data_IF_334685976196
#
_entry.id   IF_334685976196
#
_cell.length_a   1.000
_cell.length_b   1.000
_cell.length_c   1.000
_cell.angle_alpha   90.00
_cell.angle_beta   90.00
_cell.angle_gamma   90.00
#
_symmetry.space_group_name_H-M   'P 1'
#
loop_
_entity.id
_entity.type
_entity.pdbx_description
1 polymer ?
#
# COMPACT_ATOMS: atom_id res chain seq x y z
N UNK A 1 -24.74 -25.02 -5.93
CA UNK A 1 -23.94 -25.28 -4.72
C UNK A 1 -24.27 -26.92 -4.59
N UNK A 2 -25.22 -27.75 -4.83
CA UNK A 2 -26.23 -29.16 -4.81
C UNK A 2 -24.76 -30.01 -5.24
N UNK A 3 -24.62 -29.64 -6.80
CA UNK A 3 -24.08 -30.35 -7.80
C UNK A 3 -22.40 -30.47 -7.50
N UNK A 4 -21.67 -30.25 -6.74
CA UNK A 4 -20.42 -29.72 -7.08
C UNK A 4 -19.90 -31.14 -5.73
N UNK A 5 -20.53 -31.12 -4.83
CA UNK A 5 -20.73 -32.50 -3.71
C UNK A 5 -20.83 -33.84 -4.28
N UNK A 6 -21.59 -34.00 -5.70
CA UNK A 6 -21.81 -34.76 -5.90
C UNK A 6 -20.23 -35.91 -6.99
N UNK A 7 -19.44 -34.52 -6.99
CA UNK A 7 -18.16 -34.80 -8.14
C UNK A 7 -16.67 -35.14 -6.74
N UNK A 8 -17.21 -34.13 -5.48
CA UNK A 8 -15.98 -34.77 -4.54
C UNK A 8 -15.94 -35.92 -4.36
N UNK A 9 -16.79 -36.74 -4.82
CA UNK A 9 -16.63 -38.31 -3.97
C UNK A 9 -15.13 -39.12 -4.37
N UNK A 10 -14.39 -39.12 -5.24
CA UNK A 10 -13.28 -39.78 -5.74
C UNK A 10 -12.20 -39.11 -6.15
N UNK A 11 -11.63 -38.07 -5.41
CA UNK A 11 -10.44 -37.67 -5.63
C UNK A 11 -9.63 -38.14 -4.80
N UNK A 12 -7.95 -38.55 -5.26
CA UNK A 12 -7.31 -38.73 -4.33
C UNK A 12 -7.22 -38.32 -3.38
N UNK A 13 -5.95 -39.26 -1.88
CA UNK A 13 -5.90 -38.33 -0.80
C UNK A 13 -5.06 -37.21 -0.76
N UNK A 14 -3.89 -37.04 -1.87
CA UNK A 14 -3.23 -35.76 -2.01
C UNK A 14 -4.11 -34.63 -2.23
N UNK A 15 -4.90 -34.85 -3.23
CA UNK A 15 -5.68 -33.45 -3.93
C UNK A 15 -6.78 -33.22 -3.00
N UNK A 16 -7.56 -34.33 -1.94
CA UNK A 16 -8.50 -33.90 -1.04
C UNK A 16 -7.12 -33.14 -0.22
N UNK A 17 -6.05 -33.27 0.35
CA UNK A 17 -5.22 -32.89 1.12
C UNK A 17 -4.78 -30.74 1.09
N UNK A 18 -4.48 -31.25 -0.56
CA UNK A 18 -4.49 -29.83 -1.15
C UNK A 18 -5.44 -28.86 -1.43
N UNK A 19 -6.65 -29.60 -1.47
CA UNK A 19 -7.94 -28.47 -1.47
C UNK A 19 -8.31 -27.85 -0.22
N UNK A 20 -8.30 -29.09 0.99
CA UNK A 20 -8.38 -28.41 2.28
C UNK A 20 -7.60 -27.29 2.71
N UNK A 21 -6.23 -27.67 1.79
CA UNK A 21 -5.12 -26.25 2.29
C UNK A 21 -5.74 -25.11 1.95
N UNK A 22 -5.80 -25.24 0.44
CA UNK A 22 -6.09 -23.84 -0.34
C UNK A 22 -7.67 -23.22 0.28
N UNK A 23 -8.59 -24.56 0.70
CA UNK A 23 -9.53 -23.41 1.12
C UNK A 23 -9.39 -22.54 2.42
N UNK A 24 -8.42 -23.44 3.39
CA UNK A 24 -8.10 -23.10 4.89
C UNK A 24 -7.07 -21.80 4.28
N UNK A 25 -6.47 -21.69 3.26
CA UNK A 25 -5.23 -20.40 2.91
C UNK A 25 -6.00 -19.77 2.75
N UNK A 26 -7.22 -19.28 1.13
CA UNK A 26 -8.01 -18.59 1.33
C UNK A 26 -9.13 -17.78 2.03
N UNK A 27 -9.76 -18.88 2.83
CA UNK A 27 -10.57 -18.72 4.12
C UNK A 27 -9.46 -17.43 5.44
N UNK A 28 -8.43 -17.71 5.59
CA UNK A 28 -7.39 -16.68 6.24
C UNK A 28 -6.86 -15.87 5.56
N UNK A 29 -6.74 -15.76 4.25
CA UNK A 29 -6.47 -14.65 3.49
C UNK A 29 -7.67 -13.52 3.03
N UNK A 30 -8.96 -13.99 2.92
CA UNK A 30 -10.54 -13.52 3.31
C UNK A 30 -10.42 -13.10 4.42
N UNK A 31 -10.31 -13.57 5.76
CA UNK A 31 -10.24 -13.44 7.10
C UNK A 31 -9.36 -12.11 7.31
N UNK A 32 -7.99 -12.30 7.01
CA UNK A 32 -7.24 -10.75 7.17
C UNK A 32 -7.42 -9.54 6.72
N UNK A 33 -8.12 -10.00 5.46
CA UNK A 33 -8.28 -8.83 3.81
C UNK A 33 -9.51 -8.15 4.86
N UNK A 34 -10.89 -8.78 5.23
CA UNK A 34 -11.69 -8.01 6.24
C UNK A 34 -11.61 -7.19 7.49
N UNK A 35 -11.08 -7.94 8.19
CA UNK A 35 -9.98 -7.18 9.25
C UNK A 35 -9.54 -6.35 9.13
N UNK A 36 -8.49 -6.18 8.01
CA UNK A 36 -7.97 -5.01 7.58
C UNK A 36 -8.68 -3.78 7.03
N UNK A 37 -9.91 -4.32 6.19
CA UNK A 37 -10.68 -3.83 5.68
C UNK A 37 -11.27 -2.59 6.81
N UNK A 38 -12.19 -3.37 7.72
CA UNK A 38 -12.67 -3.37 9.07
C UNK A 38 -12.02 -1.94 10.01
N UNK A 39 -10.74 -2.48 10.01
CA UNK A 39 -9.79 -0.81 10.53
C UNK A 39 -9.65 -0.28 10.12
N UNK A 40 -9.42 -0.11 8.32
CA UNK A 40 -9.12 1.29 7.62
C UNK A 40 -10.13 1.59 7.37
N UNK A 41 -11.12 2.05 7.31
CA UNK A 41 -12.28 2.68 6.67
C UNK A 41 -12.36 3.49 7.86
N UNK A 42 -12.36 3.16 9.52
CA UNK A 42 -12.60 4.12 10.44
C UNK A 42 -11.36 5.07 10.94
N UNK A 43 -10.39 4.05 10.57
CA UNK A 43 -8.98 4.98 10.73
C UNK A 43 -8.93 6.45 9.54
N UNK A 44 -8.96 5.87 8.53
CA UNK A 44 -9.48 6.78 7.57
C UNK A 44 -9.73 8.13 7.80
N UNK A 45 -11.23 7.77 8.36
CA UNK A 45 -12.07 8.71 8.79
C UNK A 45 -11.87 9.45 9.56
N UNK A 46 -11.30 8.80 11.18
CA UNK A 46 -10.61 9.33 11.86
C UNK A 46 -9.99 10.15 11.53
N UNK A 47 -8.75 10.00 10.55
CA UNK A 47 -7.14 10.82 10.13
C UNK A 47 -8.28 12.32 9.45
N UNK A 48 -9.37 12.08 8.45
CA UNK A 48 -9.90 12.72 7.94
C UNK A 48 -10.58 13.62 8.85
N UNK A 49 -10.93 13.84 9.27
CA UNK A 49 -11.69 14.64 10.71
C UNK A 49 -10.81 15.40 11.31
N UNK A 50 -9.21 14.70 11.99
CA UNK A 50 -8.29 15.15 12.73
C UNK A 50 -7.12 14.70 12.29
N UNK A 51 -6.59 15.37 11.40
CA UNK A 51 -4.84 15.32 11.57
C UNK A 51 -4.33 15.32 12.59
N UNK A 52 -3.87 14.16 13.28
CA UNK A 52 -2.97 13.98 14.48
C UNK A 52 -2.04 12.87 14.33
N UNK A 53 -0.96 13.13 15.17
CA UNK A 53 0.33 12.18 14.77
C UNK A 53 0.16 11.13 15.29
N UNK A 54 -1.02 10.54 16.19
CA UNK A 54 -1.81 9.23 16.70
C UNK A 54 -2.39 8.27 15.20
N UNK A 55 -3.32 9.00 14.62
CA UNK A 55 -4.01 8.40 13.74
C UNK A 55 -3.46 8.74 12.88
N UNK A 56 -2.05 9.38 12.11
CA UNK A 56 -1.76 9.10 10.74
C UNK A 56 -0.53 8.04 11.51
N UNK A 57 0.25 7.86 12.50
CA UNK A 57 0.34 6.29 12.96
C UNK A 57 -0.74 5.12 13.07
N UNK A 58 -1.58 5.48 12.95
CA UNK A 58 -2.35 3.96 12.89
C UNK A 58 -2.70 4.09 11.35
N UNK A 59 -2.88 5.00 10.08
CA UNK A 59 -3.02 4.48 9.13
C UNK A 59 -1.57 4.07 8.41
N UNK A 60 -0.86 4.58 9.10
CA UNK A 60 0.85 4.09 8.41
C UNK A 60 1.01 2.68 8.78
N UNK A 61 0.81 2.29 10.36
CA UNK A 61 0.75 0.75 10.66
C UNK A 61 0.02 0.12 9.67
N UNK A 62 -1.33 0.04 9.51
CA UNK A 62 -2.32 -0.21 8.67
C UNK A 62 -1.49 -0.47 7.36
N UNK A 63 -1.23 0.62 6.87
CA UNK A 63 -0.50 -0.02 4.80
C UNK A 63 0.58 -0.11 5.34
N UNK A 64 1.23 -0.42 6.27
CA UNK A 64 2.44 -1.66 6.48
C UNK A 64 1.74 -2.99 6.70
N UNK A 65 0.83 -3.12 7.55
CA UNK A 65 0.20 -4.82 7.47
C UNK A 65 -0.69 -4.84 5.89
N UNK A 66 -1.11 -4.33 5.27
CA UNK A 66 -1.62 -4.16 3.68
C UNK A 66 -0.70 -4.66 2.74
N UNK A 67 0.52 -3.74 2.57
CA UNK A 67 2.09 -3.95 2.11
C UNK A 67 2.31 -5.25 1.81
N UNK A 68 2.51 -5.74 3.22
CA UNK A 68 2.86 -6.88 3.57
C UNK A 68 2.28 -8.31 3.75
N UNK A 69 0.44 -8.16 3.92
CA UNK A 69 -0.42 -9.29 3.11
C UNK A 69 -0.39 -9.10 1.70
N UNK A 70 -0.24 -7.96 1.15
CA UNK A 70 -0.85 -8.26 -0.37
C UNK A 70 0.56 -8.78 -0.88
N UNK A 71 1.87 -8.69 -0.53
CA UNK A 71 3.07 -8.97 -1.00
C UNK A 71 2.69 -11.11 -0.78
N UNK A 72 2.91 -11.15 0.27
CA UNK A 72 2.46 -13.07 0.41
C UNK A 72 1.35 -13.37 -0.32
N UNK A 73 -0.05 -12.69 -0.37
CA UNK A 73 -1.15 -12.90 -1.54
C UNK A 73 -0.54 -13.51 -2.50
N UNK A 74 0.29 -12.24 -3.38
CA UNK A 74 1.08 -12.17 -4.80
C UNK A 74 1.84 -13.37 -4.57
N UNK A 75 2.62 -13.50 -3.59
CA UNK A 75 3.53 -14.86 -3.86
C UNK A 75 2.81 -16.37 -3.97
N UNK A 76 1.77 -16.09 -3.67
CA UNK A 76 0.59 -17.55 -3.30
C UNK A 76 0.25 -17.89 -4.70
N UNK A 77 -0.12 -17.05 -5.22
CA UNK A 77 -0.74 -16.55 -7.06
C UNK A 77 0.25 -16.89 -8.12
N UNK A 78 1.21 -15.94 -7.87
CA UNK A 78 2.18 -16.26 -8.71
C UNK A 78 2.52 -17.76 -8.72
N UNK A 79 3.30 -18.60 -7.22
CA UNK A 79 3.38 -19.89 -7.52
C UNK A 79 1.86 -21.13 -7.45
N UNK A 80 1.07 -20.65 -7.55
CA UNK A 80 -0.35 -21.02 -8.24
C UNK A 80 -0.34 -20.60 -9.57
N UNK A 81 0.32 -19.85 -10.21
CA UNK A 81 0.04 -19.45 -11.79
C UNK A 81 1.27 -20.01 -12.47
N UNK A 82 2.49 -20.35 -11.86
CA UNK A 82 3.83 -21.37 -11.91
C UNK A 82 3.13 -22.92 -12.20
N UNK A 83 2.46 -22.92 -11.28
CA UNK A 83 1.81 -24.56 -10.70
C UNK A 83 0.62 -25.32 -12.43
N UNK A 84 0.01 -24.08 -12.23
CA UNK A 84 -1.12 -23.76 -13.45
C UNK A 84 -0.36 -23.71 -15.18
N UNK A 85 0.85 -23.65 -15.34
CA UNK A 85 1.33 -23.71 -16.82
C UNK A 85 2.19 -24.49 -16.82
N UNK A 86 2.37 -25.63 -15.78
CA UNK A 86 3.27 -26.82 -16.26
C UNK A 86 2.47 -27.95 -16.00
N UNK A 87 1.75 -28.56 -16.68
CA UNK A 87 1.07 -29.63 -17.06
C UNK A 87 1.85 -30.79 -16.27
N UNK A 88 2.88 -30.83 -16.44
CA UNK A 88 3.91 -31.98 -15.88
C UNK A 88 3.89 -31.92 -14.52
N UNK A 89 4.75 -30.78 -13.67
CA UNK A 89 3.87 -30.32 -12.52
C UNK A 89 2.77 -30.64 -11.63
N UNK A 90 1.85 -30.36 -12.41
CA UNK A 90 0.50 -30.98 -12.38
C UNK A 90 0.28 -32.56 -12.10
N UNK A 91 0.94 -33.29 -12.58
CA UNK A 91 0.76 -34.83 -12.81
C UNK A 91 1.67 -35.57 -11.76
N UNK A 92 2.56 -34.84 -11.20
CA UNK A 92 3.66 -35.00 -10.76
C UNK A 92 3.12 -35.34 -8.68
N UNK A 93 1.65 -34.66 -8.83
CA UNK A 93 0.94 -34.01 -7.70
C UNK A 93 0.76 -35.42 -7.58
N UNK A 94 0.26 -36.45 -8.32
CA UNK A 94 -0.52 -37.81 -7.97
C UNK A 94 0.57 -38.57 -7.14
N UNK A 95 0.95 -38.47 -6.21
CA UNK A 95 1.76 -39.23 -5.52
C UNK A 95 1.38 -40.56 -5.63
N UNK A 96 0.07 -41.32 -5.11
CA UNK A 96 -0.40 -42.55 -5.22
C UNK A 96 0.27 -43.53 -6.80
N UNK A 97 0.11 -42.47 -7.65
CA UNK A 97 0.10 -43.40 -8.88
C UNK A 97 1.75 -43.53 -8.92
N UNK A 98 2.68 -42.43 -8.38
CA UNK A 98 3.94 -42.10 -8.65
C UNK A 98 4.71 -43.41 -7.34
N UNK A 99 4.05 -43.79 -6.41
CA UNK A 99 4.21 -44.78 -5.50
C UNK A 99 3.86 -46.51 -5.72
N UNK A 100 3.09 -46.37 -6.70
CA UNK A 100 2.22 -47.54 -7.17
C UNK A 100 3.08 -47.71 -8.53
N UNK A 101 3.83 -47.26 -9.06
CA UNK A 101 4.49 -46.88 -10.17
C UNK A 101 5.81 -47.73 -9.61
N UNK A 102 6.49 -46.88 -8.60
CA UNK A 102 7.42 -47.93 -7.89
C UNK A 102 7.56 -49.26 -7.21
N UNK A 103 6.65 -49.66 -6.85
CA UNK A 103 6.31 -50.50 -6.39
C UNK A 103 5.68 -51.76 -7.05
N UNK A 104 5.92 -51.40 -8.46
CA UNK A 104 5.48 -53.12 -9.21
C UNK A 104 6.91 -53.57 -9.26
N UNK A 105 7.07 -54.57 -9.30
CA UNK A 105 8.46 -55.39 -8.54
C UNK A 105 8.28 -55.45 -11.06
N UNK A 106 9.07 -54.86 -11.50
CA UNK A 106 9.57 -55.30 -12.82
C UNK A 106 10.66 -56.62 -12.22
N UNK A 107 10.06 -57.76 -12.38
CA UNK A 107 10.40 -59.41 -12.64
C UNK A 107 10.35 -59.63 -14.38
N UNK A 108 11.88 -58.88 -14.35
CA UNK A 108 12.42 -59.14 -15.74
C UNK A 108 14.11 -58.77 -15.25
N UNK A 109 15.10 -59.65 -15.27
CA UNK A 109 16.56 -59.87 -14.82
C UNK A 109 16.66 -59.45 -16.45
N UNK A 110 16.80 -57.87 -16.49
CA UNK A 110 18.13 -57.52 -17.59
C UNK A 110 18.55 -56.03 -17.09
N UNK A 111 19.80 -56.28 -16.93
CA UNK A 111 21.39 -55.45 -16.40
C UNK A 111 20.77 -54.25 -17.43
N UNK A 112 21.55 -53.19 -16.83
CA UNK A 112 21.65 -51.76 -17.70
C UNK A 112 23.37 -51.75 -18.56
N UNK A 113 23.60 -52.33 -19.69
CA UNK A 113 24.25 -51.70 -20.56
C UNK A 113 24.69 -50.90 -21.39
N UNK A 114 24.60 -49.53 -20.72
CA UNK A 114 25.09 -48.54 -21.96
C UNK A 114 25.98 -48.94 -22.61
N UNK A 115 26.35 -48.15 -24.21
CA UNK A 115 26.99 -48.18 -25.37
C UNK A 115 26.90 -49.54 -26.11
N UNK A 116 26.46 -49.35 -27.20
CA UNK A 116 27.26 -49.39 -28.81
C UNK A 116 26.55 -49.11 -29.49
N UNK A 117 25.94 -47.70 -29.97
CA UNK A 117 25.39 -47.64 -31.81
C UNK A 117 26.04 -48.52 -32.70
N UNK A 118 25.57 -49.53 -33.77
CA UNK A 118 25.82 -49.61 -35.22
C UNK A 118 24.86 -50.48 -35.51
N UNK A 119 24.61 -49.86 -36.76
CA UNK A 119 23.05 -50.39 -37.75
C UNK A 119 22.82 -51.28 -38.37
N UNK A 120 21.77 -52.42 -38.62
CA UNK A 120 20.91 -53.07 -39.59
C UNK A 120 19.95 -53.54 -38.98
N UNK A 121 19.14 -52.88 -40.41
CA UNK A 121 18.51 -53.39 -41.14
C UNK A 121 17.13 -54.17 -40.59
N UNK A 122 15.63 -53.62 -40.37
CA UNK A 122 14.87 -54.61 -41.09
C UNK A 122 14.02 -55.80 -40.26
N UNK A 123 12.86 -54.83 -39.59
CA UNK A 123 11.66 -55.64 -39.14
C UNK A 123 10.48 -55.04 -38.71
N UNK A 124 9.59 -54.68 -39.47
CA UNK A 124 8.44 -54.19 -39.03
C UNK A 124 7.85 -55.61 -37.82
N UNK A 125 7.38 -54.75 -36.66
CA UNK A 125 6.50 -55.54 -35.40
C UNK A 125 5.75 -53.99 -35.11
N UNK A 126 4.83 -53.94 -35.29
CA UNK A 126 4.04 -53.23 -35.17
C UNK A 126 3.15 -53.91 -33.48
N UNK A 127 4.01 -52.49 -32.52
CA UNK A 127 3.47 -53.27 -30.91
C UNK A 127 2.47 -52.25 -30.73
N UNK A 128 1.23 -52.78 -31.27
CA UNK A 128 0.13 -52.02 -31.01
C UNK A 128 -0.02 -52.10 -29.22
N UNK A 129 -1.19 -50.56 -28.77
CA UNK A 129 -1.59 -51.01 -27.98
C UNK A 129 -1.42 -51.32 -26.62
N UNK A 130 -0.54 -50.88 -25.45
CA UNK A 130 -0.96 -50.80 -23.96
C UNK A 130 -0.63 -49.27 -23.61
N UNK A 131 -0.05 -48.40 -24.55
CA UNK A 131 0.11 -47.03 -23.79
C UNK A 131 -1.02 -46.07 -23.70
N UNK A 132 -2.00 -46.28 -24.93
CA UNK A 132 -2.98 -45.63 -24.70
C UNK A 132 -4.36 -45.14 -23.39
N UNK A 133 -4.12 -46.35 -22.59
CA UNK A 133 -5.22 -45.88 -21.43
C UNK A 133 -4.52 -45.34 -20.59
N UNK A 134 -2.94 -45.33 -20.01
CA UNK A 134 -2.73 -44.49 -19.35
C UNK A 134 -1.88 -42.96 -19.71
N UNK A 135 -2.15 -42.35 -21.03
CA UNK A 135 -2.11 -41.27 -20.89
C UNK A 135 -3.26 -40.90 -20.98
N UNK A 136 -4.08 -41.27 -21.56
CA UNK A 136 -5.95 -40.90 -21.57
C UNK A 136 -6.67 -40.68 -20.00
N UNK A 137 -6.31 -41.30 -18.98
CA UNK A 137 -6.19 -41.55 -17.60
C UNK A 137 -5.59 -39.64 -17.09
N UNK A 138 -4.40 -40.04 -17.27
CA UNK A 138 -3.36 -38.67 -16.88
C UNK A 138 -4.05 -37.20 -17.44
N UNK A 139 -4.11 -37.52 -18.51
CA UNK A 139 -4.99 -35.89 -19.33
C UNK A 139 -5.85 -35.60 -18.59
N UNK A 140 -7.14 -36.84 -17.98
CA UNK A 140 -8.39 -36.85 -17.13
C UNK A 140 -8.07 -35.95 -16.14
N UNK A 141 -7.19 -36.77 -15.39
CA UNK A 141 -6.51 -36.65 -14.03
C UNK A 141 -6.16 -35.02 -13.83
N UNK A 142 -5.36 -34.49 -14.73
CA UNK A 142 -4.91 -33.22 -14.73
C UNK A 142 -5.64 -32.01 -14.78
N UNK A 143 -6.64 -32.49 -16.16
CA UNK A 143 -7.82 -32.06 -16.38
C UNK A 143 -8.82 -31.45 -14.95
N UNK A 144 -9.30 -32.60 -14.24
CA UNK A 144 -10.02 -32.15 -13.02
C UNK A 144 -9.27 -31.42 -11.66
N UNK A 145 -7.64 -32.13 -11.70
CA UNK A 145 -7.18 -31.37 -10.90
C UNK A 145 -6.78 -29.15 -11.57
N UNK A 146 -7.02 -29.21 -12.67
CA UNK A 146 -6.48 -27.57 -13.37
C UNK A 146 -7.76 -26.83 -12.95
N UNK A 147 -9.42 -27.49 -12.97
CA UNK A 147 -10.31 -26.64 -12.78
C UNK A 147 -10.39 -26.42 -11.16
N UNK A 148 -9.98 -27.55 -10.37
CA UNK A 148 -9.74 -27.08 -8.95
C UNK A 148 -9.00 -25.77 -8.69
N UNK A 149 -7.68 -26.14 -8.83
CA UNK A 149 -6.62 -24.91 -9.07
C UNK A 149 -6.97 -23.55 -9.71
N UNK A 150 -7.97 -23.58 -10.70
CA UNK A 150 -8.05 -22.52 -11.39
C UNK A 150 -8.94 -21.86 -10.43
N UNK A 151 -9.81 -22.17 -9.79
CA UNK A 151 -11.31 -21.81 -9.02
C UNK A 151 -10.66 -21.08 -7.56
N UNK A 152 -9.15 -21.97 -7.46
CA UNK A 152 -8.82 -20.36 -6.22
C UNK A 152 -8.19 -19.82 -6.27
N UNK A 153 -7.65 -19.99 -7.90
CA UNK A 153 -6.89 -19.23 -8.40
C UNK A 153 -7.79 -17.72 -8.61
N UNK A 154 -8.88 -17.71 -9.14
CA UNK A 154 -9.80 -16.69 -9.35
C UNK A 154 -10.43 -16.43 -7.54
N UNK A 155 -10.49 -16.95 -6.75
CA UNK A 155 -10.89 -16.49 -5.55
C UNK A 155 -9.28 -15.54 -4.97
N UNK A 156 -8.30 -16.42 -4.74
CA UNK A 156 -6.62 -15.42 -4.80
C UNK A 156 -7.04 -13.99 -5.84
N UNK A 157 -6.95 -14.09 -6.76
CA UNK A 157 -7.08 -12.94 -7.73
C UNK A 157 -7.60 -11.58 -7.28
N UNK A 158 -9.16 -12.28 -6.98
CA UNK A 158 -10.23 -11.45 -6.13
C UNK A 158 -10.12 -11.00 -5.16
N UNK A 159 -9.55 -11.75 -3.92
CA UNK A 159 -8.98 -11.26 -2.71
C UNK A 159 -7.66 -10.20 -2.92
N UNK A 160 -6.89 -10.31 -4.10
CA UNK A 160 -5.95 -9.31 -4.31
C UNK A 160 -6.13 -8.50 -4.88
N UNK A 161 -7.52 -8.40 -5.76
CA UNK A 161 -8.23 -6.98 -6.17
C UNK A 161 -8.81 -6.27 -5.14
N UNK A 162 -9.52 -6.69 -4.11
CA UNK A 162 -9.69 -5.97 -2.94
C UNK A 162 -8.48 -5.13 -1.77
N UNK A 163 -7.50 -6.34 -2.23
CA UNK A 163 -6.23 -5.63 -1.65
C UNK A 163 -5.92 -4.40 -2.17
N UNK A 164 -5.93 -4.37 -3.82
CA UNK A 164 -5.82 -3.07 -4.18
C UNK A 164 -6.38 -1.84 -4.20
N UNK A 165 -7.67 -2.54 -4.51
CA UNK A 165 -8.60 -1.13 -3.99
C UNK A 165 -9.05 -0.45 -2.61
N UNK A 166 -8.61 -1.21 -1.39
CA UNK A 166 -8.47 -0.93 -0.59
C UNK A 166 -6.63 0.38 0.01
N UNK A 167 -6.13 -0.18 -0.90
CA UNK A 167 -4.83 0.28 -0.89
C UNK A 167 -4.50 1.95 -1.74
N UNK A 168 -5.78 1.62 -2.91
CA UNK A 168 -5.39 2.87 -3.55
C UNK A 168 -6.18 3.81 -2.59
N UNK A 169 -7.46 3.50 -1.81
CA UNK A 169 -8.06 4.60 -1.02
C UNK A 169 -7.32 4.91 -0.23
N UNK A 170 -6.05 4.08 0.82
CA UNK A 170 -5.61 4.45 1.94
C UNK A 170 -4.62 5.36 0.81
N UNK A 171 -3.91 5.25 0.17
CA UNK A 171 -3.10 6.06 -0.69
C UNK A 171 -3.40 7.24 -1.12
N UNK A 172 -5.09 7.75 -1.66
CA UNK A 172 -5.61 8.81 -2.47
C UNK A 172 -5.91 9.40 -0.45
N UNK A 173 -6.10 8.87 0.43
CA UNK A 173 -6.17 9.31 1.49
C UNK A 173 -4.88 10.25 2.28
N UNK A 174 -3.86 9.42 2.03
CA UNK A 174 -2.46 9.92 2.07
C UNK A 174 -2.43 11.12 1.65
N UNK A 175 -2.39 11.63 0.55
CA UNK A 175 -2.39 12.26 -0.79
C UNK A 175 -3.05 13.91 -0.33
N UNK A 176 -4.59 12.99 0.12
CA UNK A 176 -5.39 14.76 0.54
C UNK A 176 -4.99 15.00 1.72
N UNK A 177 -4.45 14.16 2.99
CA UNK A 177 -3.78 15.13 3.94
C UNK A 177 -2.24 15.75 3.87
N UNK A 178 -1.97 15.12 2.59
CA UNK A 178 -0.54 16.02 2.60
C UNK A 178 -0.97 17.07 2.22
N UNK A 179 -1.74 17.44 1.15
CA UNK A 179 -1.94 18.51 0.68
C UNK A 179 -2.90 20.06 1.51
N UNK A 180 -3.78 19.09 2.62
CA UNK A 180 -3.80 19.50 3.90
C UNK A 180 -2.77 20.20 4.68
N UNK A 181 -2.39 19.56 4.60
CA UNK A 181 -0.87 19.31 5.99
C UNK A 181 -0.20 20.61 5.39
N UNK A 182 -0.27 20.99 4.07
CA UNK A 182 0.49 21.76 3.35
C UNK A 182 0.53 22.67 3.30
N UNK A 183 -1.16 22.95 3.09
CA UNK A 183 -2.45 24.37 3.25
C UNK A 183 -2.27 24.85 4.84
N UNK A 184 -1.99 23.97 5.88
CA UNK A 184 -1.91 24.38 7.30
C UNK A 184 -0.30 24.96 7.19
N UNK A 185 0.62 24.25 6.68
CA UNK A 185 1.90 24.78 6.99
C UNK A 185 2.40 26.16 6.11
N UNK A 186 1.31 26.67 5.23
CA UNK A 186 1.75 28.01 4.23
C UNK A 186 0.32 28.67 4.88
N UNK A 187 -0.81 28.63 5.85
CA UNK A 187 -1.17 29.42 6.88
C UNK A 187 -0.53 29.89 8.31
N UNK A 188 0.58 29.03 8.71
CA UNK A 188 1.91 28.94 9.56
C UNK A 188 2.26 29.96 9.07
N UNK A 189 3.26 30.13 8.01
CA UNK A 189 4.44 30.78 7.29
C UNK A 189 3.57 32.18 6.67
N UNK A 190 2.37 32.00 6.75
CA UNK A 190 1.69 33.53 6.40
C UNK A 190 1.85 34.26 7.86
N UNK A 191 1.39 33.80 9.10
CA UNK A 191 1.09 34.20 10.48
C UNK A 191 2.32 34.63 10.51
N UNK A 192 3.46 33.85 10.76
CA UNK A 192 4.72 34.14 11.18
C UNK A 192 5.38 35.31 10.21
N UNK A 193 4.55 35.51 9.49
CA UNK A 193 5.32 36.43 8.25
C UNK A 193 4.37 37.84 8.87
N UNK A 194 2.99 37.54 9.04
CA UNK A 194 2.61 39.02 9.73
C UNK A 194 2.88 39.40 11.46
N UNK A 195 3.07 38.26 12.04
CA UNK A 195 3.67 38.45 13.83
C UNK A 195 5.34 39.32 13.59
N UNK A 196 6.28 38.97 12.39
CA UNK A 196 7.45 39.28 12.48
C UNK A 196 7.51 40.45 12.12
N UNK A 197 6.23 41.16 11.38
CA UNK A 197 6.60 42.55 9.80
C UNK A 197 5.74 43.44 11.77
N UNK A 198 5.07 42.80 12.23
CA UNK A 198 4.35 43.74 13.43
C UNK A 198 5.40 44.17 14.45
N UNK A 199 6.07 42.68 14.73
CA UNK A 199 7.50 43.20 15.71
C UNK A 199 8.39 43.87 15.11
N UNK A 200 8.89 44.25 13.99
CA UNK A 200 9.98 44.93 12.95
C UNK A 200 9.58 46.17 13.21
N UNK A 201 7.84 46.48 13.00
CA UNK A 201 7.25 47.84 13.33
C UNK A 201 7.10 48.59 14.44
N UNK A 202 6.67 47.64 15.69
CA UNK A 202 7.09 47.75 16.96
C UNK A 202 8.68 47.94 17.75
N UNK A 203 9.18 47.25 17.41
CA UNK A 203 10.59 47.22 17.56
C UNK A 203 11.09 49.28 17.35
N UNK A 204 11.21 49.13 15.69
CA UNK A 204 11.38 50.90 15.68
C UNK A 204 10.59 51.90 16.23
N UNK A 205 9.11 51.92 16.76
CA UNK A 205 8.59 52.45 17.76
C UNK A 205 8.89 52.39 19.20
N UNK A 206 9.41 51.09 19.15
CA UNK A 206 10.14 51.55 20.84
C UNK A 206 11.26 51.76 20.86
N UNK A 207 12.09 51.72 20.04
CA UNK A 207 13.00 52.80 19.55
C UNK A 207 12.90 54.17 19.87
N UNK A 208 12.25 54.60 18.89
CA UNK A 208 11.95 56.35 19.26
C UNK A 208 11.34 56.30 20.62
N UNK A 209 10.63 55.79 21.67
CA UNK A 209 10.02 55.89 22.82
C UNK A 209 11.50 55.96 23.20
N UNK A 210 12.30 55.42 23.65
CA UNK A 210 13.46 54.67 23.97
C UNK A 210 14.09 55.88 24.31
N UNK A 211 14.37 56.30 23.26
CA UNK A 211 15.28 57.65 22.71
C UNK A 211 14.97 58.89 23.07
N UNK A 212 13.52 59.12 23.53
CA UNK A 212 12.87 60.27 24.04
C UNK A 212 12.36 59.87 25.71
N UNK A 213 12.29 58.47 25.89
CA UNK A 213 12.64 58.05 27.66
C UNK A 213 13.33 58.20 27.98
N UNK A 214 14.79 58.62 27.84
CA UNK A 214 15.77 58.47 28.45
C UNK A 214 16.01 60.11 28.98
N UNK A 215 16.22 59.98 30.74
CA UNK A 215 16.06 61.29 31.18
C UNK A 215 17.29 62.02 31.22
N UNK A 216 16.81 62.46 29.93
CA UNK A 216 18.60 63.57 29.58
C UNK A 216 18.01 65.22 29.93
N UNK A 217 18.89 66.00 30.69
CA UNK A 217 18.37 67.54 31.03
C UNK A 217 18.36 68.12 29.48
N UNK A 218 17.20 67.92 28.54
CA UNK A 218 16.59 69.12 27.73
C UNK A 218 16.01 70.47 27.73
N UNK A 219 16.55 71.42 27.18
CA UNK A 219 16.67 72.87 27.26
C UNK A 219 14.96 72.89 27.20
N UNK A 220 14.11 72.09 26.44
CA UNK A 220 12.52 71.86 26.08
C UNK A 220 11.67 72.26 26.84
N UNK A 221 12.23 71.87 28.15
CA UNK A 221 11.51 71.64 29.70
C UNK A 221 11.05 73.45 29.77
N UNK A 222 11.43 74.55 28.97
CA UNK A 222 10.90 75.55 29.15
C UNK A 222 9.26 76.01 28.90
N UNK A 223 8.64 76.45 29.94
CA UNK A 223 7.22 76.93 29.86
C UNK A 223 6.42 77.20 28.42
N UNK A 224 5.79 76.19 27.82
CA UNK A 224 5.09 76.00 25.98
C UNK A 224 5.69 75.46 25.07
N UNK A 225 6.70 73.80 26.04
CA UNK A 225 6.80 73.25 24.68
C UNK A 225 6.36 71.57 24.59
N UNK A 226 5.74 71.43 25.74
CA UNK A 226 5.22 70.09 26.54
C UNK A 226 4.50 69.77 25.64
N UNK A 227 3.91 70.28 24.02
CA UNK A 227 3.01 69.42 23.18
C UNK A 227 4.30 68.81 21.94
N UNK A 228 5.24 69.12 22.06
CA UNK A 228 6.03 68.45 21.20
C UNK A 228 6.08 67.34 21.61
N UNK A 229 6.73 66.41 22.32
CA UNK A 229 6.48 65.39 22.94
C UNK A 229 5.65 64.42 22.58
N UNK A 230 4.30 65.50 22.75
CA UNK A 230 2.58 64.61 22.33
C UNK A 230 2.80 64.32 20.87
N UNK A 231 3.08 65.06 20.10
CA UNK A 231 2.82 65.24 18.38
C UNK A 231 4.25 64.54 17.88
N UNK A 232 5.31 64.25 18.47
CA UNK A 232 6.09 63.05 17.86
C UNK A 232 5.87 61.63 17.90
N UNK A 233 5.31 61.35 19.67
CA UNK A 233 4.84 59.62 19.73
C UNK A 233 3.56 59.61 18.97
N UNK A 234 2.70 60.77 18.57
CA UNK A 234 1.76 60.41 17.59
C UNK A 234 2.26 60.43 16.20
N UNK A 235 3.01 61.06 15.60
CA UNK A 235 3.46 60.93 14.45
C UNK A 235 4.49 59.48 14.21
N UNK A 236 5.05 59.51 15.18
CA UNK A 236 5.83 58.50 15.25
C UNK A 236 5.36 56.50 15.33
N UNK A 237 3.99 56.83 15.96
CA UNK A 237 2.78 55.73 16.10
C UNK A 237 2.51 55.59 14.33
N UNK A 238 1.98 57.16 14.20
CA UNK A 238 0.80 56.59 12.87
C UNK A 238 1.79 56.16 11.53
N UNK A 239 2.87 56.73 11.66
CA UNK A 239 3.84 56.88 10.50
C UNK A 239 4.32 55.11 10.68
N UNK A 240 4.27 54.46 11.95
CA UNK A 240 4.76 52.45 12.04
C UNK A 240 3.59 52.28 12.10
N UNK A 241 2.40 52.26 11.98
CA UNK A 241 0.87 51.67 11.49
C UNK A 241 1.30 51.74 9.99
N UNK A 242 1.03 52.81 9.75
CA UNK A 242 0.78 53.14 7.85
C UNK A 242 1.77 52.21 7.23
N UNK A 243 3.19 52.06 7.90
CA UNK A 243 4.29 50.85 7.31
C UNK A 243 3.45 49.72 7.43
N UNK A 244 2.89 49.03 8.70
CA UNK A 244 2.38 48.16 8.54
C UNK A 244 1.53 47.81 7.81
N UNK A 245 0.58 48.81 7.80
CA UNK A 245 -0.71 48.24 6.89
C UNK A 245 -0.03 48.20 5.40
N UNK A 246 0.96 49.38 4.97
CA UNK A 246 1.47 48.72 3.66
C UNK A 246 2.24 47.06 3.61
N UNK A 247 2.98 47.12 4.41
CA UNK A 247 3.89 45.78 4.15
C UNK A 247 2.35 44.61 4.40
N UNK A 248 1.27 44.70 4.73
CA UNK A 248 0.46 43.84 5.11
C UNK A 248 -0.74 44.08 3.60
N UNK A 249 -0.38 45.50 2.93
CA UNK A 249 -1.56 45.51 1.80
C UNK A 249 -0.62 45.02 0.63
N UNK A 250 1.10 44.96 0.57
CA UNK A 250 2.27 44.35 -0.53
C UNK A 250 1.83 43.25 -0.33
N UNK A 251 1.57 42.47 0.50
CA UNK A 251 1.84 41.04 1.02
C UNK A 251 0.19 40.10 0.60
N UNK A 252 -0.45 41.08 0.74
CA UNK A 252 -2.01 40.63 0.00
C UNK A 252 -2.24 41.03 -1.29
N UNK A 253 -1.60 41.81 -2.20
CA UNK A 253 -1.76 41.89 -3.40
C UNK A 253 -0.87 41.10 -4.05
N UNK A 254 0.44 40.85 -3.50
CA UNK A 254 1.12 39.76 -4.40
C UNK A 254 0.19 38.31 -4.28
N UNK A 255 -0.34 38.43 -3.59
CA UNK A 255 -1.23 36.48 -3.66
C UNK A 255 -0.84 35.32 -2.90
N UNK A 256 0.29 35.60 -1.74
CA UNK A 256 1.06 35.34 -0.74
C UNK A 256 0.03 34.71 0.19
N UNK A 257 -1.49 35.34 0.48
CA UNK A 257 -1.99 35.66 1.43
C UNK A 257 -3.50 35.17 0.57
N UNK A 258 -3.99 33.41 0.34
CA UNK A 258 -4.84 32.67 -0.43
C UNK A 258 -6.02 33.86 -0.02
N UNK A 259 -6.50 33.55 -1.69
CA UNK A 259 -8.04 33.38 -1.47
C UNK A 259 -8.69 32.11 -0.68
#
# INVERSE_FOLDING_TARGET
>A
MENWLLWLVEFPFEIRALEVLFEAICSFLDARTRELETSAYPALDELTSKISSRNLDRVRKLKCAMTRLTIRVQKIRDELENLLDDDDDMADLYLSRKLAASSSPTSSSDAPYWLYGSPNTGSKRHKSSRASGTTVQRENDVEELEMLLEAYFMQIDGTLNKLATLREYIDDTEDYINIQLDNHRNQLIQLELFISAGTVCMSLYSLVAAIFGMNIPYTWKAPGHEHVFKWVVIFGGMVCASLFLSIVSYARRKGLVGS
#
